data_IF_515229860610
#
_entry.id   IF_515229860610
#
_cell.length_a   1.000
_cell.length_b   1.000
_cell.length_c   1.000
_cell.angle_alpha   90.00
_cell.angle_beta   90.00
_cell.angle_gamma   90.00
#
_symmetry.space_group_name_H-M   'P 1'
#
loop_
_entity.id
_entity.type
_entity.pdbx_description
1 polymer ?
#
# COMPACT_ATOMS: atom_id res chain seq x y z
N UNK A 1 -14.73 -13.76 -4.76
CA UNK A 1 -13.21 -13.68 -3.96
C UNK A 1 -12.28 -12.62 -3.33
N UNK A 2 -11.79 -13.05 -2.13
CA UNK A 2 -11.65 -11.40 -1.05
C UNK A 2 -10.44 -11.57 -1.74
N UNK A 3 -9.94 -10.48 -1.96
CA UNK A 3 -8.63 -9.61 -2.07
C UNK A 3 -8.22 -9.56 -0.52
N UNK A 4 -7.31 -10.63 -0.10
CA UNK A 4 -6.16 -10.49 1.21
C UNK A 4 -4.72 -10.52 0.63
N UNK A 5 -4.06 -9.86 1.61
CA UNK A 5 -2.72 -9.83 0.94
C UNK A 5 -2.22 -11.32 1.42
N UNK A 6 -2.31 -12.50 1.84
CA UNK A 6 -2.58 -14.05 1.78
C UNK A 6 -3.14 -14.47 0.37
N UNK A 7 -3.76 -13.91 -0.22
CA UNK A 7 -4.46 -14.39 -1.63
C UNK A 7 -3.80 -14.09 -2.54
N UNK A 8 -3.19 -12.32 -2.51
CA UNK A 8 -1.92 -11.82 -3.75
C UNK A 8 -1.42 -12.64 -3.62
N UNK A 9 -0.68 -13.04 -2.12
CA UNK A 9 0.78 -13.61 -2.09
C UNK A 9 0.54 -14.85 -2.43
N UNK A 10 -0.43 -16.20 -2.50
CA UNK A 10 -0.34 -17.09 -3.16
C UNK A 10 -0.59 -17.24 -4.63
N UNK A 11 -1.54 -16.03 -5.36
CA UNK A 11 -1.74 -15.63 -6.74
C UNK A 11 -0.35 -15.21 -7.26
N UNK A 12 0.31 -14.44 -6.81
CA UNK A 12 1.82 -13.75 -7.19
C UNK A 12 2.74 -15.06 -7.78
N UNK A 13 2.97 -16.31 -6.06
CA UNK A 13 3.64 -17.54 -5.94
C UNK A 13 2.93 -18.52 -7.51
N UNK A 14 1.33 -18.92 -8.03
CA UNK A 14 1.35 -19.56 -8.47
C UNK A 14 1.49 -18.97 -9.79
N UNK A 15 1.70 -17.82 -10.31
CA UNK A 15 2.09 -17.19 -11.73
C UNK A 15 3.73 -16.98 -11.80
N UNK A 16 4.43 -17.59 -11.29
CA UNK A 16 5.98 -17.39 -10.95
C UNK A 16 6.20 -16.14 -11.02
N UNK A 17 6.00 -14.94 -10.39
CA UNK A 17 5.71 -13.01 -10.67
C UNK A 17 7.19 -12.89 -10.50
N UNK A 18 7.96 -13.59 -9.46
CA UNK A 18 9.26 -13.24 -9.22
C UNK A 18 10.09 -13.33 -10.39
N UNK A 19 10.38 -14.75 -11.48
CA UNK A 19 10.50 -15.01 -12.20
C UNK A 19 10.83 -14.14 -13.60
N UNK A 20 9.42 -13.21 -13.69
CA UNK A 20 8.75 -12.57 -15.13
C UNK A 20 8.60 -11.11 -14.35
N UNK A 21 8.54 -10.95 -13.43
CA UNK A 21 8.49 -9.24 -13.01
C UNK A 21 7.58 -8.63 -14.11
N UNK A 22 6.34 -9.25 -14.12
CA UNK A 22 5.50 -8.27 -14.92
C UNK A 22 5.11 -6.75 -14.36
N UNK A 23 4.65 -5.79 -15.38
CA UNK A 23 3.79 -4.93 -14.77
C UNK A 23 2.53 -5.02 -13.86
N UNK A 24 1.83 -4.56 -12.97
CA UNK A 24 0.69 -5.00 -12.02
C UNK A 24 -0.06 -3.98 -12.38
N UNK A 25 -1.14 -3.64 -13.01
CA UNK A 25 -2.05 -2.77 -13.54
C UNK A 25 -3.13 -3.60 -12.22
N UNK A 26 -3.48 -2.61 -11.25
CA UNK A 26 -4.39 -3.30 -10.22
C UNK A 26 -5.24 -1.96 -9.78
N UNK A 27 -6.13 -1.96 -9.49
CA UNK A 27 -7.02 -0.85 -8.31
C UNK A 27 -6.51 -0.30 -7.13
N UNK A 28 -6.30 0.73 -6.88
CA UNK A 28 -5.99 1.71 -5.83
C UNK A 28 -5.93 0.90 -4.40
N UNK A 29 -6.66 0.11 -4.11
CA UNK A 29 -7.02 -0.74 -2.81
C UNK A 29 -6.33 -2.13 -3.52
N UNK A 30 -6.03 -2.44 -4.28
CA UNK A 30 -5.41 -3.85 -4.51
C UNK A 30 -3.60 -3.85 -4.40
N UNK A 31 -3.42 -2.13 -4.77
CA UNK A 31 -1.78 -1.73 -4.67
C UNK A 31 -1.88 -1.64 -3.14
N UNK A 32 -2.54 -0.71 -2.44
CA UNK A 32 -2.42 -0.64 -0.99
C UNK A 32 -2.02 -2.44 -0.56
N UNK A 33 -2.74 -3.06 -0.84
CA UNK A 33 -2.49 -4.71 -0.19
C UNK A 33 -1.54 -4.89 -0.53
N UNK A 34 -0.87 -5.02 -1.93
CA UNK A 34 0.28 -5.46 -2.19
C UNK A 34 1.81 -4.93 -1.78
N UNK A 35 1.40 -3.31 -1.46
CA UNK A 35 2.47 -2.57 -0.94
C UNK A 35 2.62 -2.93 0.78
N UNK A 36 1.82 -3.77 1.13
CA UNK A 36 1.22 -3.96 2.48
C UNK A 36 1.23 -2.63 3.53
N UNK A 37 0.07 -1.99 3.09
CA UNK A 37 -0.55 -1.03 4.16
C UNK A 37 -1.76 -1.73 4.68
N UNK A 38 -2.29 -1.53 5.74
CA UNK A 38 -3.02 -1.28 6.31
C UNK A 38 -4.79 -1.15 5.86
N UNK A 39 -5.56 -2.44 5.95
CA UNK A 39 -7.05 -2.15 5.31
C UNK A 39 -7.60 -1.19 5.98
N UNK A 40 -8.56 0.29 5.91
CA UNK A 40 -9.66 0.48 5.98
C UNK A 40 -9.61 2.22 6.24
N UNK A 41 -9.68 3.09 7.43
CA UNK A 41 -9.51 4.32 7.30
C UNK A 41 -8.31 4.86 8.25
N UNK A 42 -7.34 4.27 7.81
CA UNK A 42 -5.61 4.81 8.37
C UNK A 42 -5.36 5.74 8.26
N UNK A 43 -5.26 6.22 9.34
CA UNK A 43 -4.40 8.04 9.14
C UNK A 43 -3.49 8.00 8.19
N UNK A 44 -2.48 6.97 7.60
CA UNK A 44 -1.45 7.58 6.39
C UNK A 44 -1.94 5.89 5.41
N UNK A 45 -2.82 6.73 4.78
CA UNK A 45 -3.80 5.00 3.56
C UNK A 45 -3.03 5.59 2.50
N UNK A 46 -2.46 6.83 1.76
CA UNK A 46 -1.28 6.61 0.58
C UNK A 46 -0.28 5.82 0.45
N UNK A 47 0.02 5.36 -0.32
CA UNK A 47 1.34 4.65 -0.77
C UNK A 47 2.26 5.56 -1.05
N UNK A 48 1.51 6.47 -2.30
CA UNK A 48 2.64 7.57 -2.87
C UNK A 48 3.43 8.71 -1.67
N UNK A 49 2.32 8.98 -0.88
CA UNK A 49 2.89 10.10 0.26
C UNK A 49 2.03 9.98 1.23
N UNK A 50 2.61 10.53 2.23
CA UNK A 50 2.41 10.86 3.96
C UNK A 50 1.44 11.13 3.98
N UNK A 51 0.33 11.39 3.39
CA UNK A 51 -0.90 11.93 3.77
C UNK A 51 -1.54 11.58 4.48
N UNK A 52 -2.21 12.74 5.75
CA UNK A 52 -2.43 12.49 7.09
C UNK A 52 -4.15 12.91 7.21
N UNK A 53 -4.75 11.56 7.16
CA UNK A 53 -6.50 11.41 6.54
C UNK A 53 -7.42 12.21 7.85
N UNK A 54 -6.29 12.31 8.92
CA UNK A 54 -6.88 12.79 10.06
C UNK A 54 -6.42 14.26 10.70
N UNK A 55 -5.45 14.82 9.97
CA UNK A 55 -5.03 16.66 9.88
C UNK A 55 -6.50 17.26 9.50
N UNK A 56 -7.32 17.65 10.43
CA UNK A 56 -8.38 18.23 10.44
C UNK A 56 -8.18 19.92 10.59
N UNK A 57 -7.04 20.36 10.78
CA UNK A 57 -6.47 21.62 11.07
C UNK A 57 -6.03 22.15 9.89
N UNK A 58 -5.45 21.31 8.62
CA UNK A 58 -4.23 21.76 7.55
C UNK A 58 -4.97 20.67 6.44
N UNK A 59 -6.53 20.45 6.55
CA UNK A 59 -6.78 19.28 5.20
C UNK A 59 -6.77 19.95 3.62
N UNK A 60 -6.96 21.24 3.37
CA UNK A 60 -6.79 21.19 2.22
C UNK A 60 -5.31 22.83 2.20
N UNK A 61 -4.64 23.02 3.45
CA UNK A 61 -3.90 24.02 3.59
C UNK A 61 -2.38 23.58 3.09
N UNK A 62 -2.33 22.16 3.47
CA UNK A 62 -1.69 21.00 2.83
C UNK A 62 -1.31 20.88 1.61
N UNK A 63 -0.99 21.42 0.83
CA UNK A 63 -1.14 20.97 -1.16
C UNK A 63 0.17 19.68 -1.25
N UNK A 64 0.98 19.66 -0.85
CA UNK A 64 2.26 18.63 -1.11
C UNK A 64 2.66 17.81 0.62
N UNK A 65 2.60 16.77 0.32
CA UNK A 65 2.74 15.85 1.37
C UNK A 65 4.17 15.24 0.77
N UNK A 66 4.88 14.57 2.34
CA UNK A 66 6.01 13.92 1.68
C UNK A 66 6.00 13.09 0.95
N UNK A 67 6.99 12.48 0.44
CA UNK A 67 6.81 11.62 -0.84
C UNK A 67 7.47 10.15 0.35
N UNK A 68 6.92 9.59 0.54
CA UNK A 68 6.42 7.84 0.89
C UNK A 68 7.85 7.01 0.32
N UNK A 69 9.25 7.25 0.87
CA UNK A 69 10.52 6.65 0.65
C UNK A 69 10.56 4.83 1.36
N UNK A 70 10.00 4.63 2.00
CA UNK A 70 9.91 3.61 2.79
C UNK A 70 8.73 2.86 3.02
N UNK A 71 8.37 1.59 3.14
CA UNK A 71 7.03 1.19 2.92
C UNK A 71 7.89 -0.01 4.57
N UNK A 72 8.04 0.50 5.28
CA UNK A 72 8.35 -0.12 6.73
C UNK A 72 7.16 -0.37 7.51
N UNK A 73 7.19 -2.17 7.84
CA UNK A 73 6.57 -3.03 8.59
C UNK A 73 6.26 -2.02 10.22
N UNK A 74 5.42 -1.83 10.44
CA UNK A 74 4.80 -1.19 11.99
C UNK A 74 5.16 -0.12 11.54
N UNK A 75 5.23 0.55 10.69
CA UNK A 75 5.74 2.33 10.69
C UNK A 75 4.47 2.83 9.91
N UNK A 76 3.94 3.98 10.74
CA UNK A 76 2.63 4.61 9.51
C UNK A 76 1.66 3.95 9.09
N UNK A 77 1.25 2.59 10.02
CA UNK A 77 0.06 1.96 9.10
C UNK A 77 0.55 0.56 8.02
N UNK A 78 1.66 0.78 7.90
CA UNK A 78 2.69 -0.63 7.09
C UNK A 78 2.26 -1.76 7.88
N UNK A 79 1.52 -2.55 7.73
CA UNK A 79 1.10 -4.04 8.39
C UNK A 79 1.94 -4.88 8.05
N UNK A 80 1.99 -5.41 6.68
CA UNK A 80 3.02 -6.46 6.24
C UNK A 80 4.02 -5.68 5.34
N UNK A 81 5.13 -7.04 5.19
CA UNK A 81 5.80 -6.95 4.36
C UNK A 81 5.63 -6.68 2.72
N UNK A 82 5.60 -5.60 1.80
CA UNK A 82 5.11 -5.40 0.62
C UNK A 82 5.89 -6.85 -0.24
N UNK A 83 4.68 -7.28 -0.81
CA UNK A 83 4.21 -8.01 -2.01
C UNK A 83 5.38 -8.39 -2.96
N UNK A 84 5.66 -6.92 -3.88
CA UNK A 84 5.75 -6.44 -4.59
C UNK A 84 7.30 -5.47 -4.58
N UNK A 85 8.33 -5.26 -5.10
CA UNK A 85 9.33 -4.02 -4.86
C UNK A 85 9.17 -3.34 -6.17
#
# INVERSE_FOLDING_TARGET
MKKTHETLKNMLSSIEYSKHSWHICADLKDIAVLVGLQAGYSKFCCFLCQWDSRDRKKPYIKKVWPKRQFLIPSVKNEENEPLVA
#
